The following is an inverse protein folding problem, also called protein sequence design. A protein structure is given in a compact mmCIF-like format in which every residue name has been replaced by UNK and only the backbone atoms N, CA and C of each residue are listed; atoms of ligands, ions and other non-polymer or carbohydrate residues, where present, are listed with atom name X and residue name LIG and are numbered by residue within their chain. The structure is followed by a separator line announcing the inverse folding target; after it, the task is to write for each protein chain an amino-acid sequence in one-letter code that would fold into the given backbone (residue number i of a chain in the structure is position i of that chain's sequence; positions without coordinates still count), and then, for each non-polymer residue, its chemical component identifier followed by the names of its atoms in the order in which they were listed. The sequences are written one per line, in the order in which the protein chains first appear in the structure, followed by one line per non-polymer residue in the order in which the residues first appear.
data_IF_951589368750
#
_entry.id   IF_951589368750
#
_cell.length_a   1.000
_cell.length_b   1.000
_cell.length_c   1.000
_cell.angle_alpha   90.00
_cell.angle_beta   90.00
_cell.angle_gamma   90.00
#
_symmetry.space_group_name_H-M   'P 1'
#
loop_
_entity.id
_entity.type
_entity.pdbx_description
1 polymer ?
#
# COMPACT_ATOMS: atom_id res chain seq x y z
N UNK A 1 37.73 51.25 -36.22
CA UNK A 1 37.15 49.65 -37.02
C UNK A 1 36.11 49.19 -35.72
N UNK A 2 35.04 49.32 -36.56
CA UNK A 2 34.00 48.81 -36.08
C UNK A 2 33.35 47.55 -35.53
N UNK A 3 32.93 46.94 -34.59
CA UNK A 3 32.11 45.56 -34.66
C UNK A 3 31.38 46.04 -33.42
N UNK A 4 29.93 46.18 -33.43
CA UNK A 4 28.69 45.60 -33.31
C UNK A 4 28.41 44.98 -32.20
N UNK A 5 27.56 45.26 -31.03
CA UNK A 5 27.40 44.33 -30.12
C UNK A 5 25.91 43.49 -30.60
N UNK A 6 25.72 42.51 -30.96
CA UNK A 6 24.04 41.98 -30.70
C UNK A 6 23.42 42.37 -29.54
N UNK A 7 21.60 42.52 -30.31
CA UNK A 7 20.87 42.93 -29.29
C UNK A 7 20.19 42.21 -28.23
N UNK A 8 19.17 42.81 -27.16
CA UNK A 8 18.95 41.32 -26.31
C UNK A 8 17.55 41.15 -26.91
N UNK A 9 17.48 39.67 -26.50
CA UNK A 9 16.33 38.31 -26.83
C UNK A 9 14.68 38.89 -26.27
N UNK A 10 13.99 39.29 -27.21
CA UNK A 10 12.43 39.52 -26.62
C UNK A 10 12.00 37.94 -26.29
N UNK A 11 11.28 37.67 -24.67
CA UNK A 11 10.92 36.76 -24.09
C UNK A 11 9.43 36.91 -24.61
N UNK A 12 8.84 36.02 -25.47
CA UNK A 12 7.14 35.60 -25.71
C UNK A 12 6.84 35.01 -24.47
N UNK A 13 5.82 35.68 -23.94
CA UNK A 13 5.07 35.48 -23.14
C UNK A 13 3.67 34.92 -23.49
N UNK A 14 3.42 33.71 -23.52
CA UNK A 14 2.47 33.14 -23.56
C UNK A 14 1.14 32.84 -23.00
N UNK A 15 0.41 33.04 -23.89
CA UNK A 15 -1.29 33.64 -23.41
C UNK A 15 -2.15 32.73 -22.36
N UNK A 16 -2.19 33.32 -21.13
CA UNK A 16 -3.12 32.99 -19.85
C UNK A 16 -4.85 31.95 -20.73
N UNK A 17 -4.84 30.48 -21.14
CA UNK A 17 -6.17 30.44 -21.25
C UNK A 17 -7.03 31.00 -19.19
N UNK A 18 -8.10 31.60 -19.86
CA UNK A 18 -9.39 31.55 -18.71
C UNK A 18 -10.00 30.87 -19.00
N UNK A 19 -10.34 29.73 -18.09
CA UNK A 19 -10.96 29.12 -17.44
C UNK A 19 -12.27 29.56 -17.37
N UNK A 20 -13.23 29.43 -18.49
CA UNK A 20 -14.49 30.56 -18.07
C UNK A 20 -15.55 29.43 -17.06
N UNK A 21 -15.59 29.59 -15.86
CA UNK A 21 -17.00 28.67 -15.28
C UNK A 21 -18.44 28.62 -15.80
N UNK A 22 -18.38 27.57 -15.97
CA UNK A 22 -19.76 27.60 -16.81
C UNK A 22 -20.87 27.03 -15.69
N UNK A 23 -21.63 27.47 -14.72
CA UNK A 23 -22.28 27.57 -13.38
C UNK A 23 -23.78 26.76 -13.90
N UNK A 24 -23.79 24.87 -13.89
CA UNK A 24 -24.65 24.42 -13.97
C UNK A 24 -25.93 24.62 -12.70
N UNK A 25 -26.79 25.10 -13.43
CA UNK A 25 -28.19 25.30 -12.44
C UNK A 25 -29.03 23.91 -12.42
N UNK A 26 -28.88 23.54 -11.17
CA UNK A 26 -29.27 21.89 -10.95
C UNK A 26 -30.80 22.46 -10.09
N UNK A 27 -31.97 22.09 -11.17
CA UNK A 27 -33.11 22.19 -10.58
C UNK A 27 -33.50 20.45 -10.03
N UNK A 28 -34.64 21.03 -9.09
CA UNK A 28 -35.20 21.00 -8.13
C UNK A 28 -35.37 18.98 -7.53
N UNK A 29 -34.91 18.46 -6.49
CA UNK A 29 -36.00 17.26 -6.29
C UNK A 29 -37.07 17.58 -5.62
N UNK A 30 -38.26 16.96 -6.19
CA UNK A 30 -39.41 16.84 -5.15
C UNK A 30 -39.24 15.82 -4.43
N UNK A 31 -39.60 16.20 -2.96
CA UNK A 31 -39.90 15.41 -1.61
C UNK A 31 -40.91 14.05 -1.78
N UNK A 32 -40.54 13.06 -2.22
CA UNK A 32 -41.62 11.72 -1.57
C UNK A 32 -41.33 11.27 -0.14
N UNK A 33 -42.32 12.01 0.76
CA UNK A 33 -42.58 11.04 2.01
C UNK A 33 -43.11 10.04 2.14
N UNK A 34 -42.02 8.94 2.29
CA UNK A 34 -42.32 7.37 2.47
C UNK A 34 -43.26 7.47 3.95
N UNK A 35 -44.45 7.18 4.37
CA UNK A 35 -45.26 6.68 5.71
C UNK A 35 -44.58 4.87 5.84
N UNK A 36 -43.62 5.21 7.10
CA UNK A 36 -42.83 3.93 7.55
C UNK A 36 -44.35 3.44 8.46
N UNK A 37 -45.00 2.25 7.88
CA UNK A 37 -45.44 1.68 9.16
C UNK A 37 -44.57 1.08 9.91
N UNK A 38 -45.25 0.69 11.38
CA UNK A 38 -44.51 -0.17 12.55
C UNK A 38 -45.21 -1.11 12.50
N UNK A 39 -43.73 -2.53 12.03
CA UNK A 39 -43.63 -3.42 12.19
C UNK A 39 -43.83 -4.53 13.86
N UNK A 40 -44.41 -5.04 14.23
CA UNK A 40 -44.11 -5.56 15.22
C UNK A 40 -43.06 -5.72 16.21
N UNK A 41 -42.63 -5.81 16.90
CA UNK A 41 -41.68 -6.15 17.52
C UNK A 41 -42.26 -7.95 18.07
N UNK A 42 -41.34 -8.92 17.92
CA UNK A 42 -40.87 -9.67 18.14
C UNK A 42 -40.40 -10.10 19.43
N UNK A 43 -40.51 -11.06 19.78
CA UNK A 43 -39.32 -11.21 21.72
C UNK A 43 -38.21 -11.87 21.06
N UNK A 44 -36.89 -11.48 21.58
CA UNK A 44 -36.05 -12.65 21.43
C UNK A 44 -35.86 -13.90 21.93
N UNK A 45 -36.02 -14.86 20.69
CA UNK A 45 -35.80 -15.84 21.61
C UNK A 45 -34.31 -16.13 22.41
N UNK A 46 -34.16 -17.17 23.38
CA UNK A 46 -32.68 -17.58 24.15
C UNK A 46 -31.77 -17.74 23.08
N UNK A 47 -30.39 -16.82 22.87
CA UNK A 47 -29.49 -17.08 21.94
C UNK A 47 -28.63 -18.48 23.07
N UNK A 48 -28.59 -19.41 22.49
CA UNK A 48 -27.85 -20.08 22.83
C UNK A 48 -26.25 -20.53 23.09
N UNK A 49 -25.26 -20.29 23.73
CA UNK A 49 -23.96 -20.24 24.05
C UNK A 49 -23.39 -20.94 23.14
N UNK A 50 -22.81 -20.40 21.75
CA UNK A 50 -21.76 -21.22 20.96
C UNK A 50 -20.77 -21.19 21.78
N UNK A 51 -19.83 -22.42 22.56
CA UNK A 51 -18.76 -22.55 22.83
C UNK A 51 -17.19 -21.86 21.27
N UNK A 52 -16.96 -20.86 21.29
CA UNK A 52 -16.34 -20.71 20.38
C UNK A 52 -14.98 -21.55 20.73
N UNK A 53 -14.99 -22.77 19.99
CA UNK A 53 -13.36 -23.27 20.34
C UNK A 53 -12.09 -22.43 19.44
N UNK A 54 -11.13 -21.98 20.61
CA UNK A 54 -9.85 -21.98 19.96
C UNK A 54 -9.48 -22.54 19.33
N UNK A 55 -9.19 -22.30 17.74
CA UNK A 55 -8.73 -23.64 16.54
C UNK A 55 -7.28 -23.87 17.12
N UNK A 56 -6.54 -24.66 17.61
CA UNK A 56 -5.55 -25.28 17.66
C UNK A 56 -4.24 -24.60 16.73
N UNK A 57 -3.08 -24.29 16.79
CA UNK A 57 -2.58 -23.62 15.63
C UNK A 57 -1.94 -25.00 14.90
N UNK A 58 -2.87 -24.48 13.72
CA UNK A 58 -2.07 -25.42 12.53
C UNK A 58 -1.01 -25.16 12.22
N UNK A 59 -0.07 -25.99 12.10
CA UNK A 59 1.32 -25.84 11.60
C UNK A 59 1.66 -24.61 10.72
N UNK A 60 2.03 -23.97 11.72
CA UNK A 60 2.60 -22.59 11.23
C UNK A 60 3.69 -22.60 10.05
N UNK A 61 3.59 -22.67 8.82
CA UNK A 61 4.41 -23.05 7.72
C UNK A 61 5.34 -21.38 7.35
N UNK A 62 6.55 -21.75 7.69
CA UNK A 62 7.73 -20.73 7.69
C UNK A 62 7.47 -19.92 6.56
N UNK A 63 7.80 -18.76 6.57
CA UNK A 63 7.31 -18.05 5.43
C UNK A 63 8.40 -18.10 4.36
N UNK A 64 7.71 -17.26 2.93
CA UNK A 64 8.42 -17.86 2.09
C UNK A 64 10.11 -17.18 1.50
N UNK A 65 10.31 -16.14 2.39
CA UNK A 65 11.83 -15.44 2.09
C UNK A 65 11.84 -15.16 3.78
N UNK A 66 13.30 -15.51 4.05
CA UNK A 66 14.06 -15.32 5.54
C UNK A 66 14.05 -13.90 6.11
N UNK A 67 14.52 -13.32 6.79
CA UNK A 67 14.96 -11.80 7.01
C UNK A 67 16.17 -12.58 6.41
N UNK A 68 17.15 -11.17 6.31
CA UNK A 68 18.55 -11.03 5.72
C UNK A 68 19.21 -11.24 7.18
N UNK A 69 20.40 -11.73 7.11
CA UNK A 69 22.02 -11.85 7.91
C UNK A 69 22.31 -10.64 8.40
N UNK A 70 22.16 -9.89 9.51
CA UNK A 70 22.28 -8.71 9.86
C UNK A 70 23.86 -9.03 10.31
N UNK A 71 24.29 -8.18 10.74
CA UNK A 71 25.98 -7.63 11.13
C UNK A 71 26.09 -6.56 11.80
N UNK A 72 26.19 -7.15 13.31
CA UNK A 72 26.13 -6.01 14.55
C UNK A 72 25.28 -5.39 14.23
N UNK A 73 23.96 -5.49 14.19
CA UNK A 73 22.64 -4.49 13.92
C UNK A 73 22.45 -3.41 14.66
N UNK A 74 22.08 -2.21 14.75
CA UNK A 74 21.78 -1.58 15.49
C UNK A 74 20.32 -1.66 15.56
N UNK A 75 20.21 -1.70 17.13
CA UNK A 75 18.60 -1.50 17.66
C UNK A 75 17.63 -0.36 17.72
N UNK A 76 16.76 0.06 16.95
CA UNK A 76 16.27 1.07 17.39
C UNK A 76 14.41 0.76 17.71
N UNK A 77 14.75 1.04 18.93
CA UNK A 77 12.90 1.37 19.69
C UNK A 77 12.37 2.62 19.17
N UNK A 78 11.56 2.21 17.99
CA UNK A 78 10.30 2.92 17.73
C UNK A 78 9.45 3.54 18.56
N UNK A 79 9.02 4.84 18.36
CA UNK A 79 7.99 5.24 19.15
C UNK A 79 7.20 6.34 18.61
N UNK A 80 6.09 7.02 19.00
CA UNK A 80 5.70 8.62 18.63
C UNK A 80 6.64 9.96 18.43
N UNK A 81 7.47 9.75 19.08
CA UNK A 81 8.92 10.61 19.40
C UNK A 81 9.73 10.11 18.38
N UNK A 82 10.09 9.07 18.32
CA UNK A 82 11.27 8.78 16.85
C UNK A 82 10.23 7.38 16.03
N UNK A 83 9.68 8.28 14.79
CA UNK A 83 9.40 7.78 14.03
C UNK A 83 9.74 7.72 12.33
N UNK A 84 10.23 9.22 12.48
CA UNK A 84 11.44 9.67 11.66
C UNK A 84 12.98 9.12 11.65
N UNK A 85 13.09 8.37 10.75
CA UNK A 85 14.98 8.23 10.79
C UNK A 85 15.44 8.24 9.69
N UNK A 86 16.74 8.70 9.66
CA UNK A 86 18.18 9.05 9.01
C UNK A 86 19.15 7.27 9.20
N UNK A 87 19.19 6.98 8.35
CA UNK A 87 20.05 5.91 8.83
C UNK A 87 21.24 5.92 8.12
N UNK A 88 22.73 5.37 8.32
CA UNK A 88 23.66 4.89 7.88
C UNK A 88 23.97 3.94 6.68
N UNK A 89 24.13 4.04 5.75
CA UNK A 89 23.73 3.47 4.41
C UNK A 89 24.60 1.63 4.22
N UNK A 90 25.56 1.68 5.40
CA UNK A 90 26.24 0.89 5.51
C UNK A 90 25.98 -0.16 6.79
N UNK A 91 24.98 0.27 7.74
CA UNK A 91 25.00 -0.68 9.01
C UNK A 91 23.34 -1.19 8.45
N UNK A 92 23.37 -1.80 9.33
CA UNK A 92 22.15 -3.13 9.80
C UNK A 92 21.70 -2.41 10.87
N UNK A 93 20.00 -2.45 10.93
CA UNK A 93 19.46 -1.99 11.74
C UNK A 93 17.63 -2.96 12.08
N UNK A 94 17.61 -3.45 13.10
CA UNK A 94 16.21 -3.71 13.68
C UNK A 94 15.21 -2.76 13.95
N UNK A 95 14.61 -2.33 14.00
CA UNK A 95 13.26 -1.40 14.31
C UNK A 95 12.02 -2.07 14.75
N UNK A 96 12.44 -2.25 16.50
CA UNK A 96 11.64 -2.57 17.30
C UNK A 96 10.46 -1.58 17.65
N UNK A 97 9.18 -2.66 17.39
CA UNK A 97 7.79 -1.70 17.55
C UNK A 97 7.68 -1.92 18.78
N UNK A 98 6.90 -0.26 19.14
CA UNK A 98 6.57 -0.79 20.41
C UNK A 98 5.36 -1.74 21.14
N UNK A 99 5.62 -2.46 22.65
CA UNK A 99 4.14 -3.46 22.64
C UNK A 99 2.82 -3.13 22.83
N UNK A 100 2.74 -1.65 22.05
CA UNK A 100 1.03 -1.15 22.12
C UNK A 100 1.11 -0.67 20.74
N UNK A 101 0.02 -0.26 20.11
CA UNK A 101 -0.37 0.35 19.02
C UNK A 101 0.38 1.51 18.81
N UNK A 102 1.14 1.73 18.18
CA UNK A 102 1.99 2.97 17.19
C UNK A 102 0.91 3.71 16.39
N UNK A 103 0.64 4.91 17.58
CA UNK A 103 -0.45 5.62 16.89
C UNK A 103 0.14 7.59 16.76
N UNK A 104 -0.65 8.01 15.40
CA UNK A 104 -0.22 9.15 15.31
C UNK A 104 -0.06 9.47 13.71
N UNK A 105 -0.04 10.90 13.23
CA UNK A 105 0.00 11.12 11.89
C UNK A 105 1.46 10.76 11.59
N UNK A 106 2.03 9.83 10.22
CA UNK A 106 3.12 10.63 9.37
C UNK A 106 3.93 8.82 9.98
N UNK A 107 2.78 7.99 10.60
CA UNK A 107 3.42 6.34 10.35
C UNK A 107 4.99 5.99 10.71
N UNK A 108 5.54 5.44 10.27
CA UNK A 108 7.17 5.35 9.99
C UNK A 108 7.75 5.70 8.93
N UNK A 109 8.78 6.65 8.88
CA UNK A 109 9.60 7.29 7.63
C UNK A 109 11.20 6.85 7.80
N UNK A 110 11.60 5.47 7.40
CA UNK A 110 12.84 5.38 7.38
C UNK A 110 13.72 5.57 5.95
N UNK A 111 14.79 6.59 6.23
CA UNK A 111 15.58 6.86 4.61
C UNK A 111 17.01 5.91 5.23
N UNK A 112 17.77 5.50 4.08
CA UNK A 112 18.68 4.58 4.41
C UNK A 112 19.07 3.23 5.42
N UNK A 113 20.04 2.90 5.09
CA UNK A 113 20.31 1.65 6.12
C UNK A 113 20.45 0.12 4.98
N UNK A 114 21.45 -0.32 5.66
CA UNK A 114 21.87 -1.12 4.71
C UNK A 114 20.91 -2.73 4.49
N UNK A 115 20.83 -3.34 5.62
CA UNK A 115 19.70 -4.04 6.22
C UNK A 115 18.82 -3.62 6.91
N UNK A 116 17.34 -3.75 6.66
CA UNK A 116 16.51 -2.56 7.57
C UNK A 116 15.47 -4.10 8.12
N UNK A 117 15.24 -4.14 9.28
CA UNK A 117 14.19 -5.69 9.56
C UNK A 117 13.20 -4.76 10.51
N UNK A 118 11.83 -4.72 10.27
CA UNK A 118 10.37 -4.55 10.91
C UNK A 118 9.92 -6.07 11.29
N UNK A 119 9.98 -6.11 12.62
CA UNK A 119 8.77 -7.45 12.44
C UNK A 119 7.74 -7.15 13.94
N UNK A 120 6.55 -7.34 13.29
CA UNK A 120 5.29 -7.07 13.85
C UNK A 120 5.08 -6.17 14.62
N UNK A 121 4.26 -5.83 15.18
CA UNK A 121 3.52 -4.25 15.57
C UNK A 121 1.87 -3.68 15.08
N UNK A 122 1.44 -2.72 15.58
CA UNK A 122 0.29 -1.86 14.80
C UNK A 122 0.59 -0.98 14.46
N UNK A 123 0.41 0.12 13.99
CA UNK A 123 0.42 1.63 13.00
C UNK A 123 -1.21 1.82 13.12
N UNK A 124 -1.44 2.95 13.41
CA UNK A 124 -2.78 3.54 13.25
C UNK A 124 -2.52 4.93 13.08
N UNK A 125 -3.09 5.68 12.08
CA UNK A 125 -3.62 6.69 11.94
C UNK A 125 -4.05 7.08 12.04
N UNK A 126 -5.06 8.38 13.09
CA UNK A 126 -6.40 8.64 13.84
C UNK A 126 -6.95 9.29 12.49
N UNK A 127 -8.41 9.63 12.59
CA UNK A 127 -9.30 10.03 12.01
C UNK A 127 -9.16 11.54 12.09
N UNK A 128 -9.15 12.66 11.36
CA UNK A 128 -8.67 13.96 11.10
C UNK A 128 -7.34 13.97 11.09
N UNK A 129 -6.41 13.40 10.68
CA UNK A 129 -5.08 13.24 10.45
C UNK A 129 -5.31 14.20 8.80
N UNK A 130 -4.68 15.56 8.69
CA UNK A 130 -4.67 16.16 7.28
C UNK A 130 -4.22 15.04 6.17
N UNK A 131 -5.52 14.95 5.00
CA UNK A 131 -4.73 14.73 3.85
C UNK A 131 -3.92 15.18 2.76
N UNK A 132 -2.38 15.42 3.50
CA UNK A 132 -1.45 15.84 2.41
C UNK A 132 -0.37 15.11 1.58
N UNK A 133 -0.76 13.59 1.84
CA UNK A 133 -0.13 12.15 1.30
C UNK A 133 1.29 11.88 2.28
N UNK A 134 1.27 12.91 2.95
CA UNK A 134 2.61 12.73 4.12
C UNK A 134 1.88 12.26 5.07
N UNK A 135 1.27 12.95 6.50
CA UNK A 135 0.57 12.86 7.60
C UNK A 135 -0.30 11.60 7.24
N UNK A 136 -1.10 11.53 6.28
CA UNK A 136 -1.93 10.13 6.32
C UNK A 136 -1.35 9.25 5.96
N UNK A 137 0.12 8.63 5.65
CA UNK A 137 0.94 7.83 5.10
C UNK A 137 1.07 6.50 6.38
N UNK A 138 1.34 5.37 6.37
CA UNK A 138 1.49 4.29 7.77
C UNK A 138 2.67 4.20 7.43
N UNK A 139 3.54 3.72 5.91
CA UNK A 139 5.17 3.47 5.89
C UNK A 139 5.51 4.04 4.71
N UNK A 140 6.57 4.58 5.12
CA UNK A 140 7.64 5.25 4.15
C UNK A 140 9.05 4.59 4.19
N UNK A 141 9.73 4.00 2.99
CA UNK A 141 10.94 3.49 2.86
C UNK A 141 11.71 3.75 1.63
N UNK A 142 12.95 4.12 2.08
CA UNK A 142 13.38 5.44 1.18
C UNK A 142 15.26 4.95 1.35
N UNK A 143 15.43 4.71 -0.10
CA UNK A 143 17.23 4.51 -0.38
C UNK A 143 18.16 3.51 0.38
N UNK A 144 17.06 2.19 0.99
CA UNK A 144 18.33 1.37 1.88
C UNK A 144 18.91 0.07 0.74
N UNK A 145 20.17 -0.07 0.70
CA UNK A 145 21.07 -0.32 -0.37
C UNK A 145 21.39 -2.22 0.12
N UNK A 146 20.39 -2.58 0.72
CA UNK A 146 20.54 -4.13 0.72
C UNK A 146 19.32 -4.84 0.66
N UNK A 147 18.59 -5.38 1.73
CA UNK A 147 17.78 -6.02 2.15
C UNK A 147 16.84 -4.98 3.23
N UNK A 148 15.48 -4.55 2.41
CA UNK A 148 14.28 -3.93 3.24
C UNK A 148 13.87 -4.93 3.63
N UNK A 149 13.26 -5.76 5.17
CA UNK A 149 12.19 -6.82 5.63
C UNK A 149 11.60 -6.03 6.38
N UNK A 150 10.31 -6.22 6.02
CA UNK A 150 8.98 -6.07 6.86
C UNK A 150 8.27 -6.81 7.07
N UNK A 151 7.84 -7.41 7.98
CA UNK A 151 6.75 -8.87 8.40
C UNK A 151 5.77 -8.45 9.43
N UNK A 152 4.38 -9.08 9.29
CA UNK A 152 3.51 -9.04 10.39
C UNK A 152 2.78 -7.92 10.84
N UNK A 153 3.05 -6.56 10.43
CA UNK A 153 1.95 -5.70 10.58
C UNK A 153 0.85 -5.40 10.11
N UNK A 154 0.29 -4.62 11.42
CA UNK A 154 -1.15 -4.43 10.66
C UNK A 154 -1.31 -2.76 10.60
N UNK A 155 -1.10 -2.20 9.52
CA UNK A 155 -1.65 -0.53 9.22
C UNK A 155 -3.11 -0.55 9.74
N UNK A 156 -3.46 0.83 9.88
CA UNK A 156 -4.79 0.80 10.08
C UNK A 156 -5.26 2.06 10.92
N UNK A 157 -6.26 2.30 10.75
CA UNK A 157 -6.61 4.06 11.38
C UNK A 157 -7.97 4.25 9.82
N UNK A 158 -8.97 5.57 10.45
CA UNK A 158 -9.56 6.22 9.67
C UNK A 158 -9.17 7.44 8.84
N UNK A 159 -8.15 7.55 8.68
CA UNK A 159 -7.35 8.84 8.88
C UNK A 159 -6.25 8.55 7.24
N UNK A 160 -5.76 7.04 7.08
CA UNK A 160 -4.72 6.34 6.39
C UNK A 160 -5.42 6.62 5.19
N UNK A 161 -4.37 7.79 4.72
CA UNK A 161 -4.80 7.79 3.42
C UNK A 161 -3.83 6.86 2.53
N UNK A 162 -2.68 6.45 3.20
CA UNK A 162 -1.76 5.79 2.19
C UNK A 162 -0.97 4.66 2.91
N UNK A 163 -0.71 2.89 2.25
CA UNK A 163 -0.19 2.24 3.52
C UNK A 163 1.22 2.12 3.22
N UNK A 164 1.98 1.60 2.30
CA UNK A 164 3.46 1.30 2.13
C UNK A 164 4.15 1.98 0.79
N UNK A 165 4.70 2.92 1.06
CA UNK A 165 5.23 3.46 0.07
C UNK A 165 6.82 3.43 0.00
N UNK A 166 7.60 3.66 -1.52
CA UNK A 166 8.60 2.80 -1.54
C UNK A 166 9.18 3.75 -2.50
N UNK A 167 10.58 4.73 -2.14
CA UNK A 167 11.33 5.69 -2.75
C UNK A 167 12.64 4.87 -3.04
N UNK A 168 13.22 3.63 -3.33
CA UNK A 168 14.05 2.70 -3.20
C UNK A 168 15.36 3.01 -4.77
N UNK A 169 16.00 4.24 -4.76
CA UNK A 169 16.81 4.44 -6.06
C UNK A 169 17.96 3.74 -5.95
N UNK A 170 18.56 3.42 -5.02
CA UNK A 170 19.52 2.87 -4.26
C UNK A 170 19.81 1.20 -5.14
N UNK A 171 18.24 0.95 -5.25
CA UNK A 171 18.41 -0.62 -5.87
C UNK A 171 17.96 -1.70 -4.65
N UNK A 172 17.65 -1.47 -3.27
CA UNK A 172 16.81 -2.20 -2.08
C UNK A 172 16.56 -4.06 -2.88
N UNK A 173 16.67 -4.26 -1.99
CA UNK A 173 15.62 -5.62 -2.27
C UNK A 173 14.56 -5.31 -1.13
N UNK A 174 13.11 -5.42 -1.54
CA UNK A 174 12.51 -5.14 -0.57
C UNK A 174 11.13 -6.64 -0.54
N UNK A 175 11.23 -6.83 1.07
CA UNK A 175 10.17 -8.03 1.14
C UNK A 175 9.32 -8.02 1.88
N UNK A 176 8.40 -7.65 1.63
CA UNK A 176 6.92 -7.68 2.59
C UNK A 176 5.80 -8.94 2.80
N UNK A 177 5.86 -9.22 4.04
CA UNK A 177 5.17 -10.62 4.36
C UNK A 177 4.30 -10.63 5.14
N UNK A 178 2.93 -11.23 5.38
CA UNK A 178 2.35 -11.18 6.25
C UNK A 178 1.77 -10.12 6.92
N UNK A 179 1.21 -9.14 5.98
CA UNK A 179 1.30 -7.73 6.22
C UNK A 179 -0.86 -7.38 5.83
N UNK A 180 -1.31 -7.04 7.15
CA UNK A 180 -2.44 -6.65 7.14
C UNK A 180 -2.84 -5.26 6.85
N UNK A 181 -3.53 -4.59 5.78
CA UNK A 181 -3.55 -3.25 5.67
C UNK A 181 -5.22 -2.97 5.52
N UNK A 182 -5.94 -1.83 6.41
CA UNK A 182 -7.13 -1.73 6.60
C UNK A 182 -7.58 -0.91 5.47
N UNK A 183 -8.57 -0.39 5.12
CA UNK A 183 -9.11 0.60 4.48
C UNK A 183 -7.70 2.06 4.00
N UNK A 184 -7.35 2.15 3.10
CA UNK A 184 -6.64 3.16 2.69
C UNK A 184 -7.46 3.91 1.74
N UNK A 185 -7.79 5.47 2.00
CA UNK A 185 -8.70 6.06 2.17
C UNK A 185 -8.41 7.56 0.90
N UNK A 186 -8.68 7.57 -0.13
CA UNK A 186 -8.51 8.59 -1.04
C UNK A 186 -9.22 8.97 -2.10
N UNK A 187 -8.64 9.43 -3.13
CA UNK A 187 -9.76 9.69 -4.31
C UNK A 187 -8.68 10.10 -5.90
N UNK A 188 -9.52 10.57 -6.88
CA UNK A 188 -8.91 10.41 -8.40
C UNK A 188 -7.98 12.01 -8.30
N UNK A 189 -8.74 12.87 -7.50
CA UNK A 189 -8.48 14.70 -7.59
C UNK A 189 -7.82 15.29 -6.33
N UNK A 190 -7.43 13.97 -5.43
CA UNK A 190 -6.57 13.80 -4.25
C UNK A 190 -5.61 13.09 -4.68
N UNK A 191 -5.30 12.70 -3.52
CA UNK A 191 -3.78 11.40 -2.96
C UNK A 191 -4.80 10.67 -3.48
N UNK A 192 -3.87 9.20 -3.95
CA UNK A 192 -4.44 8.32 -4.24
C UNK A 192 -4.26 7.50 -3.21
N UNK A 193 -4.95 6.44 -2.75
CA UNK A 193 -5.30 5.43 -1.59
C UNK A 193 -4.37 4.41 -2.05
N UNK A 194 -3.33 4.30 -2.06
CA UNK A 194 -2.18 3.22 -2.36
C UNK A 194 -1.79 2.21 -1.27
N UNK A 195 -2.32 1.00 -1.55
CA UNK A 195 -1.83 -0.02 -0.30
C UNK A 195 -0.43 -0.26 -0.40
N UNK A 196 0.22 -0.21 -1.65
CA UNK A 196 2.09 -0.25 -1.74
C UNK A 196 1.61 0.72 -3.54
N UNK A 197 2.81 1.68 -2.71
CA UNK A 197 3.49 2.54 -4.29
C UNK A 197 4.79 2.52 -4.25
N UNK A 198 4.64 1.91 -5.33
CA UNK A 198 6.50 1.92 -5.52
C UNK A 198 6.85 3.35 -6.25
N UNK A 199 7.86 4.96 -6.09
CA UNK A 199 8.13 5.70 -6.54
C UNK A 199 9.36 5.66 -7.61
N UNK A 200 9.87 4.71 -6.86
CA UNK A 200 11.79 4.51 -7.37
C UNK A 200 12.03 3.09 -7.02
N UNK A 201 12.44 2.47 -7.80
CA UNK A 201 12.70 0.97 -7.90
C UNK A 201 11.12 0.45 -7.02
N UNK A 202 11.94 -0.79 -6.27
CA UNK A 202 13.21 -1.44 -5.68
C UNK A 202 13.62 -2.13 -6.91
N UNK A 203 15.05 -2.78 -6.61
CA UNK A 203 15.58 -3.54 -7.61
C UNK A 203 15.16 -4.78 -7.76
N UNK A 204 14.03 -5.59 -6.35
CA UNK A 204 13.44 -6.66 -6.33
C UNK A 204 12.16 -5.93 -5.31
N UNK A 205 11.32 -6.32 -5.37
CA UNK A 205 9.98 -6.42 -4.87
C UNK A 205 9.50 -7.99 -4.50
N UNK A 206 9.26 -8.48 -3.18
CA UNK A 206 9.00 -9.59 -3.07
C UNK A 206 7.51 -9.40 -2.25
N UNK A 207 6.48 -9.72 -2.57
CA UNK A 207 5.17 -9.36 -1.91
C UNK A 207 4.90 -10.94 -1.42
N UNK A 208 3.83 -11.13 0.04
CA UNK A 208 3.55 -12.61 0.35
C UNK A 208 2.88 -12.16 1.25
N UNK A 209 2.20 -12.89 1.64
CA UNK A 209 0.55 -12.65 2.34
C UNK A 209 0.25 -11.57 2.44
N UNK A 210 -0.27 -10.75 1.44
CA UNK A 210 -0.68 -9.20 1.86
C UNK A 210 -2.71 -9.73 1.94
N UNK A 211 -2.94 -9.13 2.82
CA UNK A 211 -4.28 -8.62 2.37
C UNK A 211 -4.71 -7.27 2.78
N UNK A 212 -5.14 -6.65 1.91
CA UNK A 212 -5.66 -4.87 2.12
C UNK A 212 -6.82 -4.65 1.65
N UNK A 213 -7.24 -3.18 1.46
CA UNK A 213 -8.43 -2.74 1.18
C UNK A 213 -8.52 -1.02 0.94
N UNK A 214 -9.03 -0.79 -0.22
CA UNK A 214 -8.71 0.65 -0.73
C UNK A 214 -10.17 1.31 -0.91
N UNK A 215 -10.17 2.73 -0.71
CA UNK A 215 -11.13 3.79 -1.50
C UNK A 215 -10.73 3.78 -3.04
N UNK A 216 -9.86 4.24 -3.33
CA UNK A 216 -9.15 4.39 -5.25
C UNK A 216 -8.21 3.12 -5.66
N UNK A 217 -6.95 2.83 -5.21
CA UNK A 217 -5.96 2.17 -5.97
C UNK A 217 -5.56 1.17 -4.93
N UNK A 218 -5.21 -0.12 -5.33
CA UNK A 218 -4.29 -1.27 -5.01
C UNK A 218 -3.58 -1.31 -4.94
N UNK A 219 -2.70 -1.54 -5.87
CA UNK A 219 -0.96 -1.32 -5.82
C UNK A 219 -0.86 -0.60 -7.13
N UNK A 220 0.28 0.36 -6.58
CA UNK A 220 0.75 1.73 -8.02
C UNK A 220 1.77 1.44 -8.26
N UNK A 221 2.38 0.47 -8.79
CA UNK A 221 4.14 0.14 -9.08
C UNK A 221 4.77 1.06 -10.08
N UNK A 222 5.04 2.15 -10.43
CA UNK A 222 5.86 3.05 -11.00
C UNK A 222 7.44 3.23 -10.80
N UNK A 223 7.80 2.16 -10.84
CA UNK A 223 9.64 2.15 -10.07
C UNK A 223 10.14 3.04 -10.85
N UNK A 224 9.71 3.69 -12.10
CA UNK A 224 10.43 4.97 -12.50
C UNK A 224 9.84 6.42 -12.69
N UNK A 225 8.52 6.25 -11.78
CA UNK A 225 8.09 7.79 -11.86
C UNK A 225 8.88 8.87 -11.59
N UNK A 226 9.62 8.89 -10.45
CA UNK A 226 10.42 9.60 -9.72
C UNK A 226 11.98 9.85 -9.86
N UNK A 227 12.54 8.79 -10.71
CA UNK A 227 13.79 8.71 -11.35
C UNK A 227 14.35 8.07 -12.19
N UNK A 228 15.62 7.81 -12.79
CA UNK A 228 16.26 6.80 -13.48
C UNK A 228 17.18 6.01 -13.49
N UNK A 229 16.26 5.00 -12.39
CA UNK A 229 16.89 4.11 -12.09
C UNK A 229 16.62 2.98 -12.87
N UNK A 230 17.19 1.87 -13.13
CA UNK A 230 17.29 0.61 -13.84
C UNK A 230 15.72 -0.08 -13.40
N UNK A 231 15.19 -0.63 -14.50
CA UNK A 231 14.46 -1.55 -14.86
C UNK A 231 14.31 -2.62 -13.36
N UNK A 232 13.60 -2.76 -12.87
CA UNK A 232 13.61 -4.00 -11.56
C UNK A 232 14.16 -5.27 -12.15
N UNK A 233 14.44 -6.00 -11.65
CA UNK A 233 14.99 -7.42 -11.58
C UNK A 233 14.08 -8.24 -11.74
N UNK A 234 12.64 -8.05 -10.34
CA UNK A 234 11.62 -9.06 -10.59
C UNK A 234 10.64 -8.24 -9.62
N UNK A 235 9.48 -8.37 -9.46
CA UNK A 235 8.30 -8.20 -9.20
C UNK A 235 7.41 -9.47 -8.72
N UNK A 236 7.56 -9.80 -7.49
CA UNK A 236 7.35 -11.31 -7.39
C UNK A 236 5.75 -10.89 -6.22
N UNK A 237 4.64 -11.41 -6.92
CA UNK A 237 3.56 -10.81 -5.85
C UNK A 237 2.36 -12.00 -5.50
N UNK A 238 2.39 -12.92 -4.68
CA UNK A 238 2.15 -14.02 -3.94
C UNK A 238 1.12 -13.72 -2.85
N UNK A 239 0.14 -14.57 -3.09
CA UNK A 239 -0.86 -14.68 -1.75
C UNK A 239 -1.54 -13.66 -1.44
N UNK A 240 -2.46 -12.55 -2.27
CA UNK A 240 -2.32 -11.33 -1.95
C UNK A 240 -3.98 -11.03 -2.26
N UNK A 241 -4.62 -10.49 -1.49
CA UNK A 241 -5.99 -10.33 -1.64
C UNK A 241 -6.04 -8.64 -1.58
N UNK A 242 -6.57 -7.99 -2.52
CA UNK A 242 -6.78 -6.18 -2.56
C UNK A 242 -8.32 -6.58 -2.51
N UNK A 243 -8.88 -5.60 -1.76
CA UNK A 243 -10.34 -5.08 -1.88
C UNK A 243 -10.75 -4.12 -2.12
N UNK A 244 -11.60 -3.54 -3.22
CA UNK A 244 -11.82 -2.07 -3.82
C UNK A 244 -12.85 -2.18 -2.60
N UNK A 245 -13.39 -0.56 -2.31
CA UNK A 245 -14.51 -0.16 -1.50
C UNK A 245 -15.00 0.52 -3.12
N UNK A 246 -16.75 0.28 -2.53
CA UNK A 246 -16.96 1.27 -3.88
C UNK A 246 -16.77 2.60 -4.31
N UNK A 247 -15.79 2.87 -3.52
CA UNK A 247 -15.32 4.38 -4.49
C UNK A 247 -13.97 4.10 -5.23
N UNK A 248 -13.75 2.55 -5.44
CA UNK A 248 -12.19 2.22 -5.88
C UNK A 248 -12.19 2.32 -7.56
N UNK A 249 -10.93 2.78 -8.04
CA UNK A 249 -10.61 2.81 -8.83
C UNK A 249 -9.42 1.64 -9.65
N UNK A 250 -8.66 1.51 -9.54
CA UNK A 250 -7.30 0.41 -10.27
C UNK A 250 -6.73 -0.18 -8.99
N UNK A 251 -7.53 -1.26 -9.32
CA UNK A 251 -6.59 -2.62 -8.13
C UNK A 251 -5.14 -2.48 -8.36
N UNK A 252 -4.99 -2.84 -9.35
CA UNK A 252 -3.41 -3.08 -9.89
C UNK A 252 -2.57 -2.10 -11.00
N UNK A 253 -2.11 -1.03 -10.86
CA UNK A 253 -1.56 -0.71 -11.59
C UNK A 253 0.06 -0.25 -12.05
N UNK A 254 0.48 -0.75 -13.23
CA UNK A 254 1.86 -0.51 -13.44
C UNK A 254 1.85 -0.03 -15.00
N UNK A 255 2.97 0.10 -15.30
CA UNK A 255 3.39 1.17 -16.54
C UNK A 255 3.36 0.19 -17.78
N UNK A 256 3.55 0.54 -18.90
CA UNK A 256 3.68 -0.50 -19.76
C UNK A 256 4.83 -1.07 -20.01
N UNK A 257 5.92 -1.24 -19.47
CA UNK A 257 7.26 -1.26 -19.51
C UNK A 257 7.27 -3.26 -19.05
N UNK A 258 7.85 -3.75 -19.59
CA UNK A 258 8.27 -5.14 -19.85
C UNK A 258 9.27 -5.57 -18.71
N UNK A 259 9.43 -5.07 -17.63
CA UNK A 259 10.12 -5.76 -16.61
C UNK A 259 9.57 -6.89 -15.80
N UNK A 260 10.41 -8.24 -15.74
CA UNK A 260 9.56 -9.49 -15.35
C UNK A 260 8.92 -8.91 -13.49
N UNK A 261 7.87 -9.56 -13.80
CA UNK A 261 6.40 -9.83 -13.10
C UNK A 261 5.95 -11.11 -12.57
N UNK A 262 5.84 -11.83 -11.52
CA UNK A 262 5.72 -13.15 -10.74
C UNK A 262 4.26 -12.70 -10.24
N UNK A 263 3.19 -13.11 -10.83
CA UNK A 263 1.83 -13.10 -9.89
C UNK A 263 1.70 -15.04 -9.67
N UNK A 264 1.32 -15.00 -8.18
CA UNK A 264 0.89 -16.45 -7.94
C UNK A 264 -0.59 -16.18 -7.16
N UNK A 265 -1.45 -16.64 -6.78
CA UNK A 265 -2.27 -16.55 -6.33
C UNK A 265 -2.95 -15.28 -5.66
N UNK A 266 -3.15 -14.31 -6.46
CA UNK A 266 -3.25 -13.15 -5.92
C UNK A 266 -4.94 -13.33 -6.73
N UNK A 267 -5.78 -12.57 -5.44
CA UNK A 267 -7.19 -11.99 -5.82
C UNK A 267 -7.68 -10.73 -5.36
N UNK A 268 -8.62 -10.54 -6.58
CA UNK A 268 -9.23 -9.14 -6.26
C UNK A 268 -10.77 -9.07 -6.22
N UNK A 269 -10.68 -8.20 -5.22
CA UNK A 269 -11.99 -8.03 -4.99
C UNK A 269 -12.83 -6.45 -5.90
N UNK A 270 -12.72 -6.38 -6.93
CA UNK A 270 -13.09 -4.64 -7.29
C UNK A 270 -14.77 -4.77 -7.05
N UNK A 271 -15.06 -2.96 -7.22
CA UNK A 271 -16.25 -2.71 -6.48
C UNK A 271 -17.18 -3.38 -7.90
N UNK A 272 -18.53 -4.07 -7.53
CA UNK A 272 -19.63 -4.11 -8.07
C UNK A 272 -19.75 -3.55 -9.37
N UNK A 273 -19.61 -2.64 -9.13
CA UNK A 273 -20.03 -1.94 -10.99
C UNK A 273 -18.92 -2.20 -12.01
N UNK A 274 -17.55 -2.84 -11.61
CA UNK A 274 -16.62 -2.93 -12.57
C UNK A 274 -16.34 -4.77 -12.90
N UNK A 275 -17.13 -4.64 -13.69
CA UNK A 275 -17.51 -6.12 -14.38
C UNK A 275 -16.69 -6.35 -15.55
N UNK A 276 -15.33 -5.77 -15.84
CA UNK A 276 -14.54 -5.52 -16.86
C UNK A 276 -13.28 -5.83 -16.61
N UNK A 277 -12.10 -6.02 -16.38
CA UNK A 277 -10.65 -6.31 -16.35
C UNK A 277 -10.11 -5.33 -16.24
N UNK A 278 -10.53 -4.04 -17.31
CA UNK A 278 -10.10 -2.80 -18.05
C UNK A 278 -10.36 -1.85 -16.60
N UNK A 279 -11.64 -2.09 -15.83
CA UNK A 279 -11.84 -1.05 -14.83
C UNK A 279 -11.23 -0.71 -13.74
N UNK A 280 -10.32 -2.25 -13.52
CA UNK A 280 -9.64 -2.41 -12.14
C UNK A 280 -7.66 -2.51 -12.14
N UNK A 281 -7.79 -3.11 -13.72
CA UNK A 281 -6.25 -3.52 -13.90
C UNK A 281 -5.96 -2.30 -15.08
N UNK A 282 -4.52 -1.98 -14.96
CA UNK A 282 -4.15 -1.20 -15.84
C UNK A 282 -1.92 -1.63 -15.96
N UNK A 283 -1.38 -1.55 -16.89
CA UNK A 283 -2.20 -1.32 -18.58
C UNK A 283 -3.76 -2.53 -18.95
N UNK A 284 -4.03 -2.15 -19.57
CA UNK A 284 -4.98 -2.84 -20.38
C UNK A 284 -4.13 -4.16 -21.36
N UNK A 285 -4.81 -4.97 -21.77
CA UNK A 285 -3.71 -5.91 -22.64
C UNK A 285 -2.36 -6.83 -22.42
N UNK A 286 -1.78 -6.24 -23.12
CA UNK A 286 -0.25 -6.53 -23.48
C UNK A 286 0.96 -5.75 -23.00
N UNK A 287 1.92 -5.95 -22.39
CA UNK A 287 3.21 -4.81 -22.06
C UNK A 287 4.48 -5.11 -23.05
N UNK A 288 4.01 -6.47 -24.03
CA UNK A 288 5.02 -6.72 -25.40
C UNK A 288 4.28 -7.71 -26.02
N UNK A 289 4.94 -7.95 -26.89
CA UNK A 289 4.27 -8.94 -27.86
C UNK A 289 4.32 -10.69 -27.27
N UNK A 290 3.20 -10.86 -26.62
CA UNK A 290 2.98 -12.37 -26.33
C UNK A 290 2.59 -12.42 -24.68
N UNK A 291 3.24 -10.70 -24.41
CA UNK A 291 3.35 -10.79 -22.18
C UNK A 291 2.08 -10.14 -21.64
N UNK A 292 1.22 -10.68 -21.50
CA UNK A 292 0.16 -10.13 -20.49
C UNK A 292 0.70 -9.18 -19.60
N UNK A 293 -0.38 -8.28 -19.52
CA UNK A 293 -0.38 -6.79 -18.57
C UNK A 293 -0.09 -7.63 -16.78
N UNK A 294 -0.84 -8.55 -16.93
CA UNK A 294 -1.44 -9.39 -15.82
C UNK A 294 -1.71 -10.55 -15.93
N UNK A 295 -0.99 -11.92 -15.61
CA UNK A 295 -1.43 -12.66 -15.81
C UNK A 295 -1.67 -13.60 -14.32
N UNK A 296 -2.80 -14.21 -14.26
CA UNK A 296 -2.69 -15.26 -13.33
C UNK A 296 -3.32 -14.35 -11.99
N UNK A 297 -3.83 -13.23 -11.81
CA UNK A 297 -5.04 -12.53 -11.22
C UNK A 297 -6.22 -13.35 -11.29
N UNK A 298 -6.48 -13.51 -10.28
CA UNK A 298 -8.39 -14.45 -9.76
C UNK A 298 -9.02 -13.29 -8.96
N UNK A 299 -10.77 -13.33 -9.27
CA UNK A 299 -11.48 -12.30 -9.34
C UNK A 299 -12.12 -12.97 -7.79
N UNK A 300 -12.52 -12.47 -6.88
CA UNK A 300 -13.25 -12.82 -5.82
C UNK A 300 -12.19 -12.56 -4.56
N UNK A 301 -12.73 -13.65 -3.69
CA UNK A 301 -11.94 -13.78 -2.58
C UNK A 301 -11.41 -15.28 -2.23
N UNK A 302 -9.75 -15.30 -1.97
CA UNK A 302 -9.75 -16.83 -1.61
C UNK A 302 -10.13 -17.63 -1.00
N UNK A 303 -9.93 -18.86 -1.74
CA UNK A 303 -11.19 -19.76 -1.00
C UNK A 303 -10.93 -19.96 0.42
N UNK A 304 -9.92 -19.57 0.91
CA UNK A 304 -9.58 -20.19 2.27
C UNK A 304 -10.22 -19.45 3.07
N UNK A 305 -10.67 -17.86 3.01
CA UNK A 305 -10.89 -16.43 2.93
C UNK A 305 -9.34 -16.03 2.76
N UNK A 306 -9.29 -14.59 3.65
CA UNK A 306 -8.06 -13.53 3.23
C UNK A 306 -6.80 -14.46 3.69
N UNK A 307 -5.73 -14.20 3.17
CA UNK A 307 -4.27 -14.69 2.96
C UNK A 307 -3.89 -14.31 4.68
N UNK A 308 -4.26 -13.12 5.17
CA UNK A 308 -3.93 -12.07 6.20
C UNK A 308 -5.22 -11.93 7.29
N UNK A 309 -5.98 -12.27 7.67
CA UNK A 309 -7.14 -12.41 8.55
C UNK A 309 -6.66 -11.64 9.72
N UNK A 310 -7.85 -10.43 10.74
CA UNK A 310 -7.80 -10.00 11.33
C UNK A 310 -7.14 -10.85 12.77
N UNK A 311 -6.34 -10.30 13.51
CA UNK A 311 -6.00 -10.45 14.08
C UNK A 311 -4.48 -12.20 13.95
N UNK A 312 -3.83 -11.80 12.59
CA UNK A 312 -3.15 -12.16 12.32
C UNK A 312 -1.87 -11.34 12.58
N UNK A 313 -1.96 -10.64 12.13
CA UNK A 313 -0.30 -9.64 11.65
C UNK A 313 -1.20 -8.15 13.02
N UNK A 314 -0.10 -7.74 13.32
CA UNK A 314 -0.18 -6.52 14.42
C UNK A 314 1.06 -6.69 15.89
N UNK A 315 -0.10 -6.51 16.78
CA UNK A 315 0.89 -6.39 18.69
C UNK A 315 0.78 -8.06 18.51
N UNK A 316 1.78 -8.07 19.06
CA UNK A 316 2.20 -9.12 19.26
C UNK A 316 2.54 -10.54 18.67
N UNK A 317 2.76 -10.55 17.65
CA UNK A 317 3.29 -10.88 16.25
C UNK A 317 4.28 -11.43 16.36
N UNK A 318 4.46 -13.07 16.28
CA UNK A 318 5.57 -14.07 16.29
C UNK A 318 5.73 -14.48 14.77
N UNK A 319 7.09 -14.68 14.43
CA UNK A 319 7.20 -14.56 12.79
C UNK A 319 6.98 -16.21 13.00
N UNK A 320 6.03 -17.06 12.32
CA UNK A 320 5.98 -18.28 12.35
C UNK A 320 7.18 -19.21 12.04
N UNK A 321 8.30 -18.57 11.22
CA UNK A 321 9.24 -19.58 11.25
C UNK A 321 11.03 -18.72 11.47
N UNK A 322 10.79 -17.50 11.63
CA UNK A 322 11.95 -16.36 11.74
C UNK A 322 12.22 -16.02 13.19
N UNK A 323 13.42 -16.17 14.30
CA UNK A 323 13.79 -15.99 15.14
C UNK A 323 14.85 -14.54 14.57
N UNK A 324 14.66 -13.07 15.27
CA UNK A 324 15.69 -12.31 15.01
C UNK A 324 16.58 -12.20 16.26
N UNK A 325 17.63 -13.24 15.42
CA UNK A 325 18.80 -13.38 16.43
C UNK A 325 19.93 -11.88 16.78
#
# INVERSE_FOLDING_TARGET
MNHHRPAPSTLRTAPQRRHRRLAVALTALAALTVSASPAAAGEPGPTTDGVFTTPTPTDQTELTWAPPQLENPEIIDVSANRRWMRLDDNRDYVLRMPPHQLRGARGISVVGGRNVVLIGGTILIPGGTPDDGISNRALYFKDQTGVLHVEGLHLTGTGMGEGIQLDQRKGAIVQLQNIRVETVRGSQDGHHADIIQTWAGPRVLRVDRLSGSTDYQGLFLLPNQFGTQAEPEVMDLRRMDIRGTWRSAYLMWRDRRSWPLEVQDVWLTPRALHISPSLYLWPKGTTGPGTEAWSDIELGTPPGGQFVPPGTAGLGYVSPGYAIN
#
